data_IF_224605456377
#
_entry.id   IF_224605456377
#
_cell.length_a   1.000
_cell.length_b   1.000
_cell.length_c   1.000
_cell.angle_alpha   90.00
_cell.angle_beta   90.00
_cell.angle_gamma   90.00
#
_symmetry.space_group_name_H-M   'P 1'
#
loop_
_entity.id
_entity.type
_entity.pdbx_description
1 polymer ?
#
# COMPACT_ATOMS: atom_id res chain seq x y z
N UNK A 1 -77.34 -0.15 42.89
CA UNK A 1 -75.76 -0.39 43.49
C UNK A 1 -75.09 -0.57 42.38
N UNK A 2 -74.68 0.57 41.22
CA UNK A 2 -74.09 0.42 40.20
C UNK A 2 -72.16 0.11 39.99
N UNK A 3 -71.92 -0.44 39.99
CA UNK A 3 -70.28 -0.83 40.23
C UNK A 3 -69.50 -0.68 38.69
N UNK A 4 -68.99 0.69 38.98
CA UNK A 4 -68.08 0.86 37.45
C UNK A 4 -66.59 -0.09 37.48
N UNK A 5 -66.48 -0.35 36.32
CA UNK A 5 -65.71 -1.74 36.13
C UNK A 5 -64.32 -0.19 35.39
N UNK A 6 -63.58 0.01 35.64
CA UNK A 6 -62.38 0.57 34.76
C UNK A 6 -61.17 0.00 34.48
N UNK A 7 -61.29 -0.19 33.03
CA UNK A 7 -60.28 -0.72 32.38
C UNK A 7 -59.25 -0.06 32.09
N UNK A 8 -58.01 -0.12 32.80
CA UNK A 8 -56.55 0.55 32.73
C UNK A 8 -56.18 -0.15 31.07
N UNK A 9 -56.11 -0.36 30.19
CA UNK A 9 -55.24 -0.16 29.06
C UNK A 9 -53.55 0.18 28.94
N UNK A 10 -53.01 -0.44 29.57
CA UNK A 10 -51.65 -0.51 29.68
C UNK A 10 -51.16 -0.63 28.24
N UNK A 11 -50.70 0.72 27.73
CA UNK A 11 -49.61 0.68 26.40
C UNK A 11 -48.53 0.03 26.41
N UNK A 12 -48.00 -0.91 26.41
CA UNK A 12 -46.47 -1.44 26.66
C UNK A 12 -46.01 -0.73 24.82
N UNK A 13 -45.44 0.20 24.87
CA UNK A 13 -43.83 0.83 23.80
C UNK A 13 -43.17 -0.13 23.76
N UNK A 14 -43.02 -0.85 22.75
CA UNK A 14 -41.67 -1.86 22.45
C UNK A 14 -40.81 -1.22 21.68
N UNK A 15 -39.72 -0.61 22.52
CA UNK A 15 -38.53 0.00 21.74
C UNK A 15 -37.70 -1.18 21.42
N UNK A 16 -38.35 -1.30 19.98
CA UNK A 16 -37.38 -2.19 18.77
C UNK A 16 -36.10 -1.03 18.57
N UNK A 17 -35.47 -1.88 19.58
CA UNK A 17 -33.33 -1.62 20.05
C UNK A 17 -33.02 -2.15 18.57
N UNK A 18 -32.99 -1.08 17.39
CA UNK A 18 -31.87 -1.29 16.07
C UNK A 18 -31.14 -1.76 16.04
N UNK A 19 -30.67 -3.12 16.56
CA UNK A 19 -29.01 -3.23 16.45
C UNK A 19 -28.42 -2.79 14.92
N UNK A 20 -28.21 -1.97 14.77
CA UNK A 20 -27.29 -1.45 13.62
C UNK A 20 -26.12 -2.56 13.45
N UNK A 21 -26.33 -3.83 12.51
CA UNK A 21 -25.21 -4.41 12.14
C UNK A 21 -24.04 -4.03 11.83
N UNK A 22 -23.12 -3.74 12.50
CA UNK A 22 -21.25 -3.10 11.87
C UNK A 22 -21.14 -4.02 10.54
N UNK A 23 -21.29 -2.98 9.47
CA UNK A 23 -20.57 -3.47 8.57
C UNK A 23 -19.08 -3.71 8.17
N UNK A 24 -18.49 -5.17 8.09
CA UNK A 24 -17.10 -5.35 7.84
C UNK A 24 -16.64 -4.92 6.63
N UNK A 25 -15.46 -3.90 7.06
CA UNK A 25 -14.65 -3.57 5.65
C UNK A 25 -13.06 -4.55 6.04
N UNK A 26 -12.62 -5.44 4.70
CA UNK A 26 -11.96 -6.36 4.87
C UNK A 26 -10.78 -5.90 4.27
N UNK A 27 -9.50 -5.66 5.17
CA UNK A 27 -8.95 -4.66 5.03
C UNK A 27 -7.31 -5.58 4.48
N UNK A 28 -6.84 -6.06 3.33
CA UNK A 28 -5.84 -7.32 3.22
C UNK A 28 -4.42 -5.98 2.67
N UNK A 29 -3.65 -6.90 3.47
CA UNK A 29 -1.91 -6.26 4.49
C UNK A 29 -1.62 -6.96 3.84
N UNK A 30 -0.16 -6.64 2.61
CA UNK A 30 0.84 -6.94 2.50
C UNK A 30 1.82 -7.59 3.16
N UNK A 31 2.05 -8.81 3.62
CA UNK A 31 3.03 -9.15 4.68
C UNK A 31 4.51 -8.85 4.30
N UNK A 32 5.50 -8.51 5.37
CA UNK A 32 6.64 -7.72 5.21
C UNK A 32 7.41 -7.25 4.09
N UNK A 33 6.64 -6.99 2.62
CA UNK A 33 7.47 -6.47 1.63
C UNK A 33 7.05 -5.19 1.58
N UNK A 34 5.60 -4.24 1.84
CA UNK A 34 4.86 -3.03 1.51
C UNK A 34 5.63 -1.98 2.75
N UNK A 35 6.38 -2.27 3.36
CA UNK A 35 6.76 -1.35 4.22
C UNK A 35 7.29 0.37 3.13
N UNK A 36 6.89 1.30 4.08
CA UNK A 36 6.11 1.80 4.68
C UNK A 36 4.68 2.26 4.38
N UNK A 37 4.39 1.25 3.34
CA UNK A 37 2.53 1.77 3.07
C UNK A 37 1.54 0.88 4.01
N UNK A 38 2.37 -0.71 4.46
CA UNK A 38 1.89 -1.08 4.83
C UNK A 38 2.47 -1.63 5.68
N UNK A 39 2.32 -2.20 6.85
CA UNK A 39 3.60 -2.55 8.32
C UNK A 39 2.36 -3.25 9.09
N UNK A 40 3.05 -5.05 9.22
CA UNK A 40 1.85 -5.82 9.86
C UNK A 40 2.76 -5.65 11.00
N UNK A 41 1.60 -6.29 12.60
CA UNK A 41 2.12 -6.18 13.59
C UNK A 41 1.71 -7.73 13.98
N UNK A 42 2.19 -8.28 15.25
CA UNK A 42 1.65 -9.72 15.31
C UNK A 42 0.48 -9.22 16.22
N UNK A 43 0.36 -8.19 16.96
CA UNK A 43 -0.40 -8.22 17.93
C UNK A 43 -1.90 -7.30 17.03
N UNK A 44 -1.70 -7.64 15.61
CA UNK A 44 -2.62 -6.73 14.97
C UNK A 44 -2.82 -5.25 14.77
N UNK A 45 -1.70 -4.43 15.27
CA UNK A 45 -2.19 -3.39 15.69
C UNK A 45 -1.08 -2.75 14.34
N UNK A 46 -2.06 -3.05 13.13
CA UNK A 46 -0.83 -2.62 12.02
C UNK A 46 -0.81 -1.30 11.95
N UNK A 47 -0.06 -1.10 11.17
CA UNK A 47 0.48 0.29 10.76
C UNK A 47 0.91 0.53 9.25
N UNK A 48 1.38 1.64 8.87
CA UNK A 48 2.22 2.22 7.80
C UNK A 48 0.89 3.16 6.68
N UNK A 49 1.24 3.55 5.88
CA UNK A 49 0.85 4.93 5.29
C UNK A 49 -0.62 4.91 4.44
N UNK A 50 -1.00 3.39 3.89
CA UNK A 50 -2.08 2.87 3.59
C UNK A 50 -2.83 2.66 4.86
N UNK A 51 -2.43 1.97 5.95
CA UNK A 51 -2.91 1.55 6.76
C UNK A 51 -3.32 2.60 7.68
N UNK A 52 -2.85 3.51 7.65
CA UNK A 52 -3.58 4.90 8.86
C UNK A 52 -4.41 5.40 8.08
N UNK A 53 -4.06 5.79 6.32
CA UNK A 53 -5.62 6.20 5.48
C UNK A 53 -6.59 5.21 5.98
N UNK A 54 -6.79 4.21 5.68
CA UNK A 54 -7.77 3.46 5.87
C UNK A 54 -8.23 3.39 7.40
N UNK A 55 -7.23 3.52 7.98
CA UNK A 55 -8.35 3.62 9.67
C UNK A 55 -8.74 4.96 9.83
N UNK A 56 -8.13 6.31 9.22
CA UNK A 56 -8.68 7.59 9.44
C UNK A 56 -9.94 7.86 8.56
N UNK A 57 -9.84 7.10 7.84
CA UNK A 57 -11.25 6.95 6.55
C UNK A 57 -12.76 6.47 7.56
N UNK A 58 -12.27 5.27 8.41
CA UNK A 58 -13.29 4.05 8.84
C UNK A 58 -13.55 5.19 10.56
N UNK A 59 -12.45 5.87 11.05
CA UNK A 59 -12.56 6.37 12.21
C UNK A 59 -14.16 7.16 12.69
N UNK A 60 -14.63 6.51 13.76
CA UNK A 60 -16.14 6.72 14.04
C UNK A 60 -17.09 6.87 13.16
N UNK A 61 -17.03 5.65 12.52
CA UNK A 61 -17.59 5.09 11.44
C UNK A 61 -18.78 3.97 12.22
N UNK A 62 -19.62 3.79 11.31
CA UNK A 62 -20.40 2.25 11.54
C UNK A 62 -19.91 0.90 11.32
N UNK A 63 -18.56 0.90 10.60
CA UNK A 63 -17.77 -0.08 10.21
C UNK A 63 -16.76 -0.59 10.53
N UNK A 64 -16.22 -1.31 10.87
CA UNK A 64 -15.50 -2.01 11.44
C UNK A 64 -14.72 -2.77 10.64
N UNK A 65 -13.29 -2.78 10.60
CA UNK A 65 -12.25 -3.00 9.96
C UNK A 65 -11.50 -4.60 10.54
N UNK A 66 -11.59 -5.70 9.43
CA UNK A 66 -11.08 -6.83 9.71
C UNK A 66 -9.64 -7.17 9.00
N UNK A 67 -8.81 -7.56 8.94
CA UNK A 67 -7.61 -7.09 8.82
C UNK A 67 -6.91 -8.99 8.13
N UNK A 68 -6.76 -9.23 7.15
CA UNK A 68 -5.91 -10.31 6.35
C UNK A 68 -4.65 -9.69 6.25
N UNK A 69 -3.75 -10.80 6.84
CA UNK A 69 -2.33 -10.48 6.13
C UNK A 69 -1.62 -11.63 5.76
N UNK A 70 -1.25 -11.64 4.41
CA UNK A 70 -0.42 -12.49 3.15
C UNK A 70 0.65 -12.03 2.57
N UNK A 71 1.35 -12.86 2.43
CA UNK A 71 2.70 -12.32 1.16
C UNK A 71 1.47 -11.53 -0.16
N UNK A 72 2.23 -10.78 -0.68
CA UNK A 72 2.18 -10.33 -1.80
C UNK A 72 1.07 -11.63 -2.88
N UNK A 73 1.71 -12.30 -3.66
CA UNK A 73 1.59 -13.15 -4.47
C UNK A 73 -0.08 -13.74 -4.49
N UNK A 74 0.07 -14.46 -2.60
CA UNK A 74 -1.30 -15.38 -2.22
C UNK A 74 -2.50 -14.28 -2.27
N UNK A 75 -1.78 -12.90 -1.43
CA UNK A 75 -3.21 -11.97 -1.76
C UNK A 75 -3.62 -12.10 -2.79
N UNK A 76 -2.97 -11.15 -3.72
CA UNK A 76 -3.42 -11.16 -5.25
C UNK A 76 -4.18 -12.28 -6.01
N UNK A 77 -3.90 -13.60 -5.53
CA UNK A 77 -4.68 -15.07 -5.82
C UNK A 77 -6.34 -14.64 -5.17
N UNK A 78 -6.20 -14.38 -3.93
CA UNK A 78 -7.12 -14.40 -3.09
C UNK A 78 -8.06 -13.47 -3.61
N UNK A 79 -7.83 -12.39 -4.18
CA UNK A 79 -8.14 -10.99 -4.34
C UNK A 79 -8.69 -11.49 -6.04
N UNK A 80 -8.19 -11.85 -7.40
CA UNK A 80 -8.57 -12.55 -7.78
C UNK A 80 -9.87 -13.47 -8.38
N UNK A 81 -9.72 -14.54 -7.20
CA UNK A 81 -11.13 -14.99 -6.53
C UNK A 81 -12.19 -14.34 -6.18
N UNK A 82 -12.09 -13.28 -6.13
CA UNK A 82 -13.59 -12.72 -5.31
C UNK A 82 -13.14 -12.24 -3.84
N UNK A 83 -11.87 -12.65 -3.37
CA UNK A 83 -11.67 -12.04 -1.75
C UNK A 83 -13.12 -12.35 -0.92
N UNK A 84 -12.96 -11.55 0.32
CA UNK A 84 -13.98 -11.41 1.08
C UNK A 84 -14.73 -10.41 0.77
N UNK A 85 -16.20 -10.07 1.29
CA UNK A 85 -16.87 -9.05 0.82
C UNK A 85 -16.00 -7.51 1.05
N UNK A 86 -16.19 -6.78 0.27
CA UNK A 86 -15.93 -4.96 1.02
C UNK A 86 -14.37 -5.36 1.03
N UNK A 87 -13.71 -5.96 0.24
CA UNK A 87 -12.61 -5.51 0.50
C UNK A 87 -11.68 -4.75 0.36
N UNK A 88 -10.59 -3.96 0.74
CA UNK A 88 -9.99 -2.42 0.38
C UNK A 88 -8.16 -3.50 0.80
N UNK A 89 -7.68 -3.20 -0.21
CA UNK A 89 -5.97 -2.76 -0.26
C UNK A 89 -5.75 -1.31 -1.26
N UNK A 90 -4.58 -1.75 -1.64
CA UNK A 90 -3.91 -0.32 -2.52
C UNK A 90 -3.51 -0.18 -4.16
N UNK A 91 -3.70 0.18 -4.68
CA UNK A 91 -3.74 -0.21 -6.29
C UNK A 91 -3.14 1.35 -7.15
N UNK A 92 -3.27 0.79 -7.90
CA UNK A 92 -2.78 1.83 -9.47
C UNK A 92 -3.28 1.45 -10.76
N UNK A 93 -3.53 2.09 -11.61
CA UNK A 93 -3.71 2.02 -12.64
C UNK A 93 -2.38 1.67 -13.62
N UNK A 94 -1.73 1.53 -13.25
CA UNK A 94 -0.10 1.22 -13.65
C UNK A 94 0.00 0.05 -13.79
N UNK A 95 -0.75 -0.69 -12.46
CA UNK A 95 0.25 -2.42 -12.28
C UNK A 95 -0.55 -3.22 -12.65
N UNK A 96 -2.12 -2.98 -13.44
CA UNK A 96 -2.55 -4.23 -13.82
C UNK A 96 -3.67 -4.87 -12.65
N UNK A 97 -4.60 -5.92 -13.57
CA UNK A 97 -5.11 -6.66 -12.56
C UNK A 97 -6.46 -6.52 -11.77
N UNK A 98 -6.45 -6.92 -10.83
CA UNK A 98 -7.54 -6.39 -9.59
C UNK A 98 -7.26 -5.54 -8.55
N UNK A 99 -5.55 -4.99 -8.74
CA UNK A 99 -5.70 -3.99 -8.22
C UNK A 99 -5.51 -2.28 -9.20
N UNK A 100 -6.01 -2.06 -9.71
CA UNK A 100 -6.18 -1.61 -11.23
C UNK A 100 -7.80 -1.42 -11.50
N UNK A 101 -8.42 -2.36 -10.96
CA UNK A 101 -10.26 -2.37 -11.42
C UNK A 101 -10.94 -1.20 -10.95
N UNK A 102 -11.13 -1.24 -9.75
CA UNK A 102 -11.98 -0.52 -9.06
C UNK A 102 -10.69 0.70 -7.92
N UNK A 103 -10.97 1.63 -8.22
CA UNK A 103 -9.97 2.53 -7.25
C UNK A 103 -10.80 4.09 -6.82
N UNK A 104 -10.36 4.25 -5.95
CA UNK A 104 -10.70 5.79 -5.03
C UNK A 104 -10.72 7.14 -6.42
N UNK A 105 -11.23 7.51 -6.12
CA UNK A 105 -11.46 8.73 -6.94
C UNK A 105 -9.92 9.71 -6.93
N UNK A 106 -9.85 9.73 -5.80
CA UNK A 106 -8.43 10.54 -5.82
C UNK A 106 -6.86 9.28 -5.15
N UNK A 107 -6.04 10.31 -5.80
CA UNK A 107 -4.97 9.12 -5.43
C UNK A 107 -4.62 9.63 -3.85
N UNK A 108 -3.97 8.70 -3.05
CA UNK A 108 -3.30 8.58 -1.75
C UNK A 108 -2.12 8.92 -1.59
N UNK A 109 -1.00 8.89 -2.59
CA UNK A 109 0.23 8.98 -2.73
C UNK A 109 0.82 8.79 -4.47
N UNK A 110 2.16 9.45 -4.44
CA UNK A 110 2.83 9.77 -6.12
C UNK A 110 4.07 8.74 -5.65
N UNK A 111 3.99 7.61 -6.16
CA UNK A 111 5.04 6.55 -6.25
C UNK A 111 6.45 7.41 -7.16
N UNK A 112 7.29 7.35 -6.61
CA UNK A 112 9.01 8.19 -7.00
C UNK A 112 9.58 6.79 -7.31
N UNK A 113 10.44 6.20 -8.22
CA UNK A 113 11.26 5.35 -8.17
C UNK A 113 13.08 5.65 -8.42
N UNK A 114 13.43 4.70 -7.40
CA UNK A 114 15.36 5.69 -7.53
C UNK A 114 15.79 3.84 -7.49
N UNK A 115 17.38 4.64 -8.24
CA UNK A 115 18.25 3.48 -8.31
C UNK A 115 19.30 4.29 -7.40
N UNK A 116 19.79 3.15 -6.36
CA UNK A 116 20.52 3.13 -5.04
C UNK A 116 21.98 2.25 -5.87
N UNK A 117 22.64 3.03 -5.62
CA UNK A 117 24.05 2.99 -5.53
C UNK A 117 24.95 2.52 -4.44
N UNK A 118 25.99 1.52 -4.24
CA UNK A 118 27.41 2.28 -3.06
C UNK A 118 27.94 3.58 -3.89
N UNK A 119 28.15 4.36 -2.28
CA UNK A 119 29.10 5.55 -2.69
C UNK A 119 30.57 4.78 -2.73
N UNK A 120 30.83 3.73 -2.61
CA UNK A 120 32.16 3.46 -2.50
C UNK A 120 32.84 3.09 -4.09
N UNK A 121 32.37 2.66 -4.77
CA UNK A 121 31.94 3.09 -6.31
C UNK A 121 30.68 3.45 -6.85
N UNK A 122 30.46 4.46 -6.91
CA UNK A 122 29.03 5.01 -7.43
C UNK A 122 28.97 5.76 -9.37
N UNK A 123 28.13 5.59 -9.77
CA UNK A 123 27.98 6.14 -10.96
C UNK A 123 26.58 7.20 -11.21
N UNK A 124 27.21 7.90 -12.08
CA UNK A 124 25.73 8.71 -12.58
C UNK A 124 25.01 7.97 -13.63
N UNK A 125 23.78 8.52 -13.22
CA UNK A 125 22.46 7.66 -13.93
C UNK A 125 21.71 8.44 -14.81
N UNK A 126 22.21 9.03 -16.46
CA UNK A 126 21.17 9.74 -16.88
C UNK A 126 20.03 8.45 -17.83
N UNK A 127 20.80 7.83 -17.94
CA UNK A 127 19.82 6.79 -18.66
C UNK A 127 20.06 5.30 -18.56
N UNK A 128 19.34 4.30 -19.34
CA UNK A 128 19.96 2.39 -18.93
C UNK A 128 20.90 2.39 -19.72
N UNK A 129 21.20 3.38 -20.62
CA UNK A 129 22.99 2.51 -21.37
C UNK A 129 23.82 2.73 -20.23
N UNK A 130 23.61 3.49 -19.06
CA UNK A 130 25.00 3.88 -17.91
C UNK A 130 24.44 2.27 -17.27
N UNK A 131 23.59 1.54 -17.18
CA UNK A 131 23.72 0.24 -17.02
C UNK A 131 24.17 -0.95 -17.78
N UNK A 132 24.43 -0.73 -18.99
CA UNK A 132 24.95 -2.09 -19.46
C UNK A 132 25.86 -2.13 -18.58
N UNK A 133 26.16 -3.80 -18.92
CA UNK A 133 26.85 -4.77 -18.86
C UNK A 133 27.00 -4.64 -16.68
N UNK A 134 25.90 -4.15 -16.07
CA UNK A 134 26.09 -4.13 -14.71
C UNK A 134 24.32 -4.86 -14.45
N UNK A 135 24.06 -5.32 -12.98
CA UNK A 135 23.03 -6.04 -12.31
C UNK A 135 22.00 -4.82 -11.50
N UNK A 136 20.81 -5.17 -12.11
CA UNK A 136 19.78 -4.46 -11.46
C UNK A 136 19.54 -5.62 -10.38
N UNK A 137 19.56 -5.29 -9.53
CA UNK A 137 18.07 -5.81 -8.19
C UNK A 137 16.78 -5.58 -8.05
N UNK A 138 16.79 -6.45 -7.72
CA UNK A 138 14.76 -6.29 -7.90
C UNK A 138 14.44 -7.01 -6.16
N UNK A 139 13.16 -6.53 -5.67
CA UNK A 139 12.97 -7.38 -4.52
C UNK A 139 12.05 -9.16 -5.39
N UNK A 140 11.91 -9.95 -5.12
CA UNK A 140 10.79 -10.88 -5.21
C UNK A 140 9.66 -10.59 -5.24
N UNK A 141 8.86 -11.10 -6.21
CA UNK A 141 7.50 -10.88 -6.16
C UNK A 141 6.65 -9.30 -6.91
N UNK A 142 8.04 -8.59 -7.23
CA UNK A 142 6.96 -7.34 -7.60
C UNK A 142 7.32 -7.13 -9.03
N UNK A 143 6.58 -6.87 -10.24
CA UNK A 143 6.71 -6.57 -11.20
C UNK A 143 7.27 -5.04 -12.25
N UNK A 144 8.54 -5.07 -13.02
CA UNK A 144 8.83 -3.80 -13.43
C UNK A 144 9.13 -3.93 -15.04
N UNK A 145 7.45 -3.92 -15.46
CA UNK A 145 7.72 -3.99 -17.25
C UNK A 145 8.74 -3.67 -17.86
N UNK A 146 8.78 -2.19 -17.34
CA UNK A 146 9.67 -1.48 -18.14
C UNK A 146 11.32 -1.71 -18.35
N UNK A 147 11.15 -2.85 -17.16
CA UNK A 147 12.97 -3.18 -17.30
C UNK A 147 12.87 -4.58 -18.34
N UNK A 148 11.84 -4.94 -18.28
CA UNK A 148 11.63 -6.27 -19.16
C UNK A 148 12.50 -6.50 -20.47
N UNK A 149 12.65 -5.37 -21.09
CA UNK A 149 13.14 -4.96 -22.62
C UNK A 149 14.89 -5.07 -22.41
N UNK A 150 15.17 -4.86 -21.09
CA UNK A 150 16.83 -4.20 -21.11
C UNK A 150 17.41 -5.66 -20.73
N UNK A 151 16.65 -6.69 -19.69
CA UNK A 151 16.76 -7.85 -19.32
C UNK A 151 16.79 -8.58 -20.55
N UNK A 152 15.68 -8.75 -21.25
CA UNK A 152 15.78 -9.72 -22.63
C UNK A 152 16.74 -9.92 -23.96
N UNK A 153 17.51 -8.51 -23.85
CA UNK A 153 18.50 -7.98 -24.76
C UNK A 153 19.48 -8.18 -24.31
N UNK A 154 19.81 -8.29 -22.91
CA UNK A 154 21.10 -9.33 -22.46
C UNK A 154 22.42 -8.05 -21.98
N UNK A 155 21.27 -6.47 -22.03
CA UNK A 155 22.51 -5.50 -21.96
C UNK A 155 22.84 -5.46 -20.26
N UNK A 156 21.82 -5.22 -19.32
CA UNK A 156 21.68 -5.46 -18.35
C UNK A 156 21.08 -6.94 -17.65
N UNK A 157 21.97 -7.07 -16.11
CA UNK A 157 21.57 -8.75 -15.86
C UNK A 157 20.70 -8.18 -14.26
N UNK A 158 19.16 -9.34 -14.58
CA UNK A 158 18.49 -9.12 -13.57
C UNK A 158 19.08 -10.37 -12.21
N UNK A 159 18.52 -9.76 -11.28
CA UNK A 159 18.98 -10.22 -9.82
C UNK A 159 18.19 -10.13 -8.76
N UNK A 160 17.18 -10.90 -8.27
CA UNK A 160 16.00 -11.16 -7.56
C UNK A 160 16.49 -11.40 -6.32
N UNK A 161 15.99 -10.83 -4.93
CA UNK A 161 16.77 -10.83 -4.01
C UNK A 161 15.03 -11.10 -2.65
N UNK A 162 15.04 -11.54 -1.65
CA UNK A 162 13.84 -11.62 -0.89
C UNK A 162 13.94 -10.48 0.17
N UNK A 163 14.55 -9.70 0.94
CA UNK A 163 14.25 -8.46 1.13
C UNK A 163 15.52 -7.16 1.06
N UNK A 164 14.75 -6.04 1.72
CA UNK A 164 15.84 -5.28 1.70
C UNK A 164 17.51 -5.18 2.36
N UNK A 165 17.07 -6.22 2.98
CA UNK A 165 18.79 -6.39 3.41
C UNK A 165 19.79 -6.74 3.04
N UNK A 166 18.99 -7.87 2.19
CA UNK A 166 19.84 -8.67 0.92
C UNK A 166 19.92 -7.44 0.03
N UNK A 167 19.31 -6.84 -0.77
CA UNK A 167 19.65 -5.95 -1.57
C UNK A 167 20.90 -4.93 -1.26
N UNK A 168 20.13 -3.84 0.11
CA UNK A 168 21.38 -3.19 0.40
C UNK A 168 22.95 -3.99 0.79
N UNK A 169 22.43 -5.67 0.46
CA UNK A 169 24.14 -5.95 1.07
C UNK A 169 24.94 -6.66 -0.07
N UNK A 170 24.10 -6.66 -1.33
CA UNK A 170 24.49 -6.75 -2.45
C UNK A 170 24.90 -5.61 -3.26
N UNK A 171 24.59 -4.18 -3.02
CA UNK A 171 25.26 -3.25 -3.95
C UNK A 171 26.35 -3.05 -3.01
N UNK A 172 26.52 -2.69 -1.68
CA UNK A 172 27.61 -2.90 -1.23
C UNK A 172 28.55 -3.70 -1.02
N UNK A 173 28.53 -4.97 -1.53
CA UNK A 173 29.57 -5.97 -1.72
C UNK A 173 30.26 -5.63 -3.25
N UNK A 174 28.75 -5.29 -4.44
CA UNK A 174 29.79 -5.25 -5.63
C UNK A 174 29.75 -4.26 -5.74
N UNK A 175 30.54 -2.63 -5.44
CA UNK A 175 29.69 -1.34 -5.88
C UNK A 175 30.14 -1.42 -7.19
N UNK A 176 29.64 -0.35 -8.45
CA UNK A 176 29.82 -0.12 -9.53
C UNK A 176 29.37 -0.92 -10.32
N UNK A 177 29.32 -2.17 -9.98
CA UNK A 177 28.24 -3.36 -10.87
C UNK A 177 27.19 -3.44 -10.71
N UNK A 178 26.36 -3.30 -9.48
CA UNK A 178 24.72 -3.24 -9.13
C UNK A 178 24.01 -1.82 -8.44
N UNK A 179 23.06 -1.59 -9.25
CA UNK A 179 22.50 -1.35 -8.24
C UNK A 179 21.08 -1.46 -7.96
N UNK A 180 20.18 -1.08 -7.13
CA UNK A 180 18.50 -1.83 -6.34
C UNK A 180 18.14 -0.27 -6.74
N UNK A 181 16.82 -1.05 -7.26
CA UNK A 181 15.68 0.03 -7.98
C UNK A 181 14.24 -0.91 -7.00
N UNK A 182 13.79 0.61 -6.39
CA UNK A 182 12.50 0.56 -5.67
C UNK A 182 12.29 1.65 -5.47
N UNK A 183 11.17 2.08 -4.91
CA UNK A 183 10.29 2.67 -4.59
C UNK A 183 11.01 3.82 -3.94
N UNK A 184 11.42 5.39 -3.60
CA UNK A 184 12.02 6.10 -3.26
C UNK A 184 11.60 5.95 -1.48
N UNK A 185 10.43 5.92 -1.36
CA UNK A 185 9.83 6.02 0.24
C UNK A 185 9.83 4.76 0.75
N UNK A 186 10.44 3.75 0.03
CA UNK A 186 10.62 2.58 0.53
C UNK A 186 12.22 1.93 0.95
N UNK A 187 13.04 2.42 -0.22
CA UNK A 187 14.39 2.92 0.12
C UNK A 187 14.88 3.71 1.95
N UNK A 188 14.00 4.92 1.47
CA UNK A 188 14.22 5.61 2.95
C UNK A 188 13.53 5.19 3.70
N UNK A 189 12.68 5.35 4.08
CA UNK A 189 11.81 3.83 5.09
C UNK A 189 12.93 3.08 5.60
N UNK A 190 13.57 1.88 4.80
CA UNK A 190 14.73 0.78 4.83
C UNK A 190 15.59 1.27 5.11
N UNK A 191 16.35 1.92 4.75
CA UNK A 191 17.78 2.62 5.33
C UNK A 191 17.76 2.91 6.90
N UNK A 192 16.38 3.74 6.86
CA UNK A 192 16.66 4.47 8.33
C UNK A 192 15.91 3.17 9.55
N UNK A 193 15.48 2.36 8.73
CA UNK A 193 14.39 1.20 9.58
C UNK A 193 16.08 -0.07 10.09
N UNK A 194 16.89 -0.21 9.24
CA UNK A 194 17.78 -1.01 9.41
C UNK A 194 19.22 0.03 9.97
N UNK A 195 18.91 1.17 10.68
CA UNK A 195 20.52 2.05 10.93
C UNK A 195 21.19 1.90 10.17
N UNK A 196 21.22 1.88 9.13
CA UNK A 196 21.93 1.56 7.77
C UNK A 196 22.47 3.54 7.71
N UNK A 197 24.21 3.25 7.80
CA UNK A 197 24.27 4.74 7.20
C UNK A 197 24.01 5.28 5.97
N UNK A 198 23.61 6.42 5.62
CA UNK A 198 22.62 6.98 4.36
C UNK A 198 23.74 7.53 3.57
N UNK A 199 24.71 7.73 4.48
CA UNK A 199 25.98 8.50 3.66
C UNK A 199 26.59 7.11 2.27
N UNK A 200 26.35 6.23 2.96
CA UNK A 200 27.08 5.01 2.09
C UNK A 200 26.49 4.94 1.08
N UNK A 201 25.37 5.23 0.71
CA UNK A 201 24.36 4.86 -0.30
C UNK A 201 24.00 6.74 -0.94
N UNK A 202 24.06 6.14 -2.86
CA UNK A 202 23.98 7.34 -3.58
C UNK A 202 22.37 6.89 -4.14
N UNK A 203 21.51 7.64 -3.66
CA UNK A 203 19.89 7.42 -4.49
C UNK A 203 19.86 8.66 -5.26
N UNK A 204 19.25 8.01 -6.41
CA UNK A 204 19.25 8.83 -7.94
C UNK A 204 17.82 8.60 -8.30
N UNK A 205 16.91 9.59 -8.86
CA UNK A 205 15.94 9.75 -9.68
C UNK A 205 16.29 8.52 -10.83
N UNK A 206 14.89 7.92 -11.09
CA UNK A 206 14.80 6.56 -11.80
C UNK A 206 13.63 6.93 -12.98
N UNK A 207 12.91 8.32 -12.57
CA UNK A 207 12.00 8.23 -13.15
C UNK A 207 11.99 8.67 -14.49
N UNK A 208 12.90 8.53 -15.67
CA UNK A 208 13.18 8.76 -16.97
C UNK A 208 13.10 6.92 -17.30
N UNK A 209 13.04 6.52 -16.72
CA UNK A 209 12.54 4.66 -17.30
C UNK A 209 11.13 3.84 -16.45
N UNK A 210 11.03 4.55 -15.38
CA UNK A 210 9.77 3.84 -14.83
C UNK A 210 8.92 5.45 -14.05
N UNK A 211 7.92 6.35 -14.77
CA UNK A 211 8.22 7.07 -14.87
C UNK A 211 6.96 7.33 -13.40
N UNK A 212 7.18 8.32 -12.43
CA UNK A 212 6.21 8.72 -11.59
C UNK A 212 4.74 8.00 -11.76
N UNK A 213 4.20 7.94 -10.78
CA UNK A 213 2.32 7.43 -11.23
C UNK A 213 1.78 7.38 -9.58
N UNK A 214 0.10 7.96 -9.56
CA UNK A 214 -0.15 7.96 -8.04
C UNK A 214 -0.66 5.99 -8.14
N UNK A 215 -0.52 6.27 -6.24
CA UNK A 215 -1.38 4.73 -5.95
C UNK A 215 -2.85 5.64 -5.10
N UNK A 216 -3.67 4.68 -5.33
CA UNK A 216 -5.11 4.50 -4.58
C UNK A 216 -5.17 3.85 -3.61
N UNK A 217 -6.73 3.95 -3.04
CA UNK A 217 -7.31 2.74 -2.26
C UNK A 217 -7.79 2.07 -3.57
N UNK A 218 -7.66 0.75 -3.63
CA UNK A 218 -8.94 -0.34 -4.43
C UNK A 218 -9.39 -1.18 -3.55
N UNK A 219 -10.64 -1.50 -4.23
CA UNK A 219 -11.78 -2.10 -3.50
C UNK A 219 -12.47 -3.07 -4.09
N UNK A 220 -12.95 -3.84 -3.39
CA UNK A 220 -13.72 -4.73 -4.22
C UNK A 220 -14.67 -4.32 -5.62
N UNK A 221 -14.65 -4.77 -6.43
CA UNK A 221 -15.41 -4.47 -7.84
C UNK A 221 -16.65 -4.47 -7.13
N UNK A 222 -17.18 -5.17 -6.78
CA UNK A 222 -18.43 -5.48 -6.11
C UNK A 222 -19.18 -4.71 -4.71
N UNK A 223 -18.11 -3.87 -4.00
CA UNK A 223 -17.95 -3.03 -2.84
C UNK A 223 -19.67 -2.45 -3.43
N UNK A 224 -20.32 -2.05 -2.61
CA UNK A 224 -21.62 -1.40 -2.22
C UNK A 224 -20.98 0.20 -2.57
N UNK A 225 -22.01 0.76 -3.76
CA UNK A 225 -21.78 2.28 -4.02
C UNK A 225 -21.70 3.38 -3.10
N UNK A 226 -22.80 2.81 -2.18
CA UNK A 226 -22.93 4.14 -0.85
C UNK A 226 -21.33 4.08 -0.06
N UNK A 227 -20.81 2.72 0.65
CA UNK A 227 -19.39 2.45 0.97
C UNK A 227 -18.04 3.19 0.30
N UNK A 228 -18.44 3.00 -1.01
CA UNK A 228 -17.06 3.41 -2.36
C UNK A 228 -17.39 5.02 -1.81
N UNK A 229 -18.48 5.62 -1.72
CA UNK A 229 -18.93 7.36 -2.26
C UNK A 229 -18.24 7.55 -0.34
N UNK A 230 -18.97 6.84 0.60
CA UNK A 230 -18.20 7.31 1.90
C UNK A 230 -16.62 7.42 2.27
N UNK A 231 -16.12 6.07 1.53
CA UNK A 231 -14.92 6.18 1.75
C UNK A 231 -14.11 7.61 0.62
N UNK A 232 -14.60 7.95 -0.50
CA UNK A 232 -14.03 8.68 -1.38
C UNK A 232 -14.23 10.55 -0.91
N UNK A 233 -15.62 10.35 0.20
CA UNK A 233 -15.58 11.77 1.23
C UNK A 233 -14.84 11.68 1.93
N UNK A 234 -14.25 10.64 2.72
CA UNK A 234 -13.77 10.75 3.87
C UNK A 234 -11.95 11.08 3.11
N UNK A 235 -11.68 10.73 2.15
CA UNK A 235 -10.78 11.04 1.85
C UNK A 235 -10.38 12.76 1.28
N UNK A 236 -11.66 13.01 0.55
CA UNK A 236 -11.85 14.39 0.29
C UNK A 236 -11.34 15.41 1.54
N UNK A 237 -11.97 14.68 2.38
CA UNK A 237 -12.12 15.49 3.91
C UNK A 237 -10.43 15.95 4.67
N UNK A 238 -9.53 13.98 4.77
CA UNK A 238 -8.44 14.20 5.03
C UNK A 238 -7.87 14.78 4.33
N UNK A 239 -7.67 14.90 2.50
CA UNK A 239 -6.89 16.11 1.83
C UNK A 239 -6.97 17.18 2.33
N UNK A 240 -8.58 17.49 2.36
CA UNK A 240 -8.70 19.31 2.05
C UNK A 240 -8.49 19.64 4.06
N UNK A 241 -7.86 19.25 5.20
CA UNK A 241 -7.91 19.29 6.27
C UNK A 241 -6.34 18.90 6.56
N UNK A 242 -5.75 18.58 5.78
CA UNK A 242 -3.92 18.08 5.65
C UNK A 242 -3.70 16.93 6.22
N UNK A 243 -4.31 16.20 7.30
CA UNK A 243 -4.20 15.01 7.73
C UNK A 243 -3.80 13.78 6.77
N UNK A 244 -4.10 14.01 5.48
CA UNK A 244 -3.77 12.95 4.76
C UNK A 244 -2.32 12.86 4.38
N UNK A 245 -1.77 14.19 4.48
CA UNK A 245 -0.30 14.44 4.65
C UNK A 245 0.38 14.92 5.55
N UNK A 246 0.00 14.93 6.95
CA UNK A 246 0.60 14.55 7.86
C UNK A 246 0.91 13.13 8.03
N UNK A 247 -0.12 11.83 8.23
CA UNK A 247 -0.09 10.73 8.00
C UNK A 247 0.98 9.91 6.75
N UNK A 248 1.17 10.56 5.69
CA UNK A 248 2.42 10.64 4.84
C UNK A 248 3.57 10.93 5.38
N UNK A 249 3.85 11.98 6.43
CA UNK A 249 5.16 12.54 6.91
C UNK A 249 5.11 11.70 7.70
N UNK A 250 4.25 11.03 8.74
CA UNK A 250 5.15 10.14 9.66
C UNK A 250 5.60 9.25 9.43
N UNK A 251 5.68 9.13 8.00
CA UNK A 251 6.90 7.72 7.31
C UNK A 251 7.69 7.84 6.46
N UNK A 252 7.62 9.22 5.76
CA UNK A 252 9.19 9.91 4.70
C UNK A 252 9.40 11.05 4.97
#
# INVERSE_FOLDING_TARGET
MKGLFSISTAIMLSCASFQASSETINYYVIAKQATPFQIESPDKTHKGIVTDIVKAVFNGSKYDIDYHVYPFNRMISLLEQGGEANWITYGSPNWGGVQAENLSEMPIYNVKHSLVTSMNNTFDFNSMKDMDEKVIVLLHGFNYPQLVPYFDNGNVEELRVKDYKAAFRVIKKLPGETAFVEMQSRIKYNLSQQKLNTDAYRVQSFSSVIPDYPIYLAFDPKMDADIQAFINERLKTLKSTGKLDDIIHNYI
#
